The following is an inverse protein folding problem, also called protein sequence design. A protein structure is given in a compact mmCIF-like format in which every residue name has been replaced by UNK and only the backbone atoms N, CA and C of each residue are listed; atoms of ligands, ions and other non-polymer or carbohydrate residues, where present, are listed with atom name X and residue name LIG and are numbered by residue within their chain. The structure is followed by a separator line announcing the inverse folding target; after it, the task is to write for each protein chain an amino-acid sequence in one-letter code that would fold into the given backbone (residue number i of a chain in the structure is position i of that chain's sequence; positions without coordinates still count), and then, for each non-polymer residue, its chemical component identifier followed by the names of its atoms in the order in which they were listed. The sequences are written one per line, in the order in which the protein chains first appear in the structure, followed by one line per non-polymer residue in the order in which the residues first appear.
data_IF_167668130031
#
_entry.id   IF_167668130031
#
_cell.length_a   1.000
_cell.length_b   1.000
_cell.length_c   1.000
_cell.angle_alpha   90.00
_cell.angle_beta   90.00
_cell.angle_gamma   90.00
#
_symmetry.space_group_name_H-M   'P 1'
#
loop_
_entity.id
_entity.type
_entity.pdbx_description
1 polymer ?
#
# COMPACT_ATOMS: atom_id res chain seq x y z
N UNK A 1 -85.29 -20.23 -1.02
CA UNK A 1 -84.17 -19.68 -0.04
C UNK A 1 -82.89 -20.29 -0.62
N UNK A 2 -82.14 -19.44 -0.73
CA UNK A 2 -80.99 -19.37 -1.37
C UNK A 2 -79.96 -19.10 -0.41
N UNK A 3 -79.46 -19.52 -0.21
CA UNK A 3 -78.44 -19.87 0.49
C UNK A 3 -76.69 -19.68 0.06
N UNK A 4 -76.89 -18.62 0.64
CA UNK A 4 -75.01 -18.09 0.09
C UNK A 4 -73.98 -17.79 0.69
N UNK A 5 -72.98 -19.04 0.00
CA UNK A 5 -72.24 -19.58 0.80
C UNK A 5 -71.06 -18.31 0.47
N UNK A 6 -70.48 -17.25 1.20
CA UNK A 6 -69.37 -16.94 0.93
C UNK A 6 -67.91 -17.51 0.97
N UNK A 7 -67.16 -17.28 -0.09
CA UNK A 7 -66.36 -17.84 0.13
C UNK A 7 -65.16 -16.81 0.12
N UNK A 8 -64.63 -17.05 1.64
CA UNK A 8 -62.75 -15.93 2.26
C UNK A 8 -61.89 -16.21 1.44
N UNK A 9 -61.47 -15.78 0.59
CA UNK A 9 -60.16 -16.08 -0.25
C UNK A 9 -59.14 -15.03 0.57
N UNK A 10 -58.32 -16.45 1.37
CA UNK A 10 -56.98 -15.49 2.55
C UNK A 10 -55.70 -15.53 1.28
N UNK A 11 -55.85 -14.38 0.96
CA UNK A 11 -54.52 -14.09 0.34
C UNK A 11 -53.31 -14.22 1.50
N UNK A 12 -52.44 -15.06 1.09
CA UNK A 12 -51.05 -15.36 1.33
C UNK A 12 -50.30 -14.21 1.07
N UNK A 13 -49.80 -13.17 1.88
CA UNK A 13 -48.86 -12.57 1.43
C UNK A 13 -47.20 -12.66 1.99
N UNK A 14 -46.65 -14.03 0.84
CA UNK A 14 -45.18 -14.06 1.71
C UNK A 14 -44.01 -12.74 1.34
N UNK A 15 -44.06 -12.50 2.92
CA UNK A 15 -42.97 -11.99 2.93
C UNK A 15 -41.65 -12.80 2.87
N UNK A 16 -40.62 -11.82 2.27
CA UNK A 16 -39.40 -12.57 1.94
C UNK A 16 -38.93 -11.88 2.54
N UNK A 17 -37.74 -12.19 3.41
CA UNK A 17 -36.81 -11.70 4.35
C UNK A 17 -35.72 -10.95 3.24
N UNK A 18 -35.66 -10.48 2.95
CA UNK A 18 -34.32 -9.76 2.36
C UNK A 18 -33.09 -9.97 2.81
N UNK A 19 -32.44 -10.94 2.56
CA UNK A 19 -31.08 -11.58 3.26
C UNK A 19 -30.37 -10.17 2.86
N UNK A 20 -29.98 -9.31 3.84
CA UNK A 20 -28.89 -8.29 3.90
C UNK A 20 -27.53 -9.23 3.80
N UNK A 21 -27.22 -9.64 2.98
CA UNK A 21 -25.49 -9.70 2.93
C UNK A 21 -24.33 -9.00 2.97
N UNK A 22 -23.40 -9.29 4.47
CA UNK A 22 -23.02 -8.65 4.88
C UNK A 22 -22.04 -8.21 4.28
N UNK A 23 -21.73 -6.93 3.53
CA UNK A 23 -20.58 -6.85 3.00
C UNK A 23 -19.31 -6.81 3.58
N UNK A 24 -18.59 -7.63 3.19
CA UNK A 24 -17.44 -7.97 3.51
C UNK A 24 -16.25 -6.56 3.55
N UNK A 25 -16.47 -5.96 4.31
CA UNK A 25 -15.43 -4.68 4.41
C UNK A 25 -14.26 -5.45 4.45
N UNK A 26 -13.22 -5.76 2.71
CA UNK A 26 -12.47 -6.22 2.68
C UNK A 26 -11.69 -4.99 3.54
N UNK A 27 -11.26 -5.61 4.73
CA UNK A 27 -10.16 -5.04 5.38
C UNK A 27 -8.43 -5.02 4.82
N UNK A 28 -8.35 -4.05 4.19
CA UNK A 28 -7.08 -4.62 3.39
C UNK A 28 -5.64 -5.15 5.05
N UNK A 29 -5.57 -6.29 4.58
CA UNK A 29 -4.34 -6.41 5.73
C UNK A 29 -3.64 -5.96 4.67
N UNK A 30 -2.61 -4.74 5.72
CA UNK A 30 -1.78 -4.69 4.90
C UNK A 30 -0.35 -5.72 5.84
N UNK A 31 -0.44 -6.93 4.80
CA UNK A 31 1.14 -7.73 5.06
C UNK A 31 1.78 -7.22 4.42
N UNK A 32 2.45 -6.32 4.81
CA UNK A 32 3.74 -5.81 4.31
C UNK A 32 4.17 -7.07 3.39
N UNK A 33 4.00 -7.01 2.21
CA UNK A 33 4.40 -7.92 1.28
C UNK A 33 6.07 -8.04 1.53
N UNK A 34 7.00 -9.11 1.22
CA UNK A 34 7.88 -8.81 1.29
C UNK A 34 8.41 -9.09 0.05
N UNK A 35 9.30 -7.53 -0.68
CA UNK A 35 9.80 -7.89 -2.23
C UNK A 35 10.77 -8.94 -2.43
N UNK A 36 11.94 -8.98 -3.69
CA UNK A 36 12.42 -9.83 -4.12
C UNK A 36 13.94 -9.56 -2.76
N UNK A 37 14.29 -8.64 -2.83
CA UNK A 37 15.23 -8.62 -1.79
C UNK A 37 14.88 -8.88 -0.27
N UNK A 38 13.81 -9.22 -0.13
CA UNK A 38 13.31 -9.30 1.66
C UNK A 38 12.69 -8.20 2.53
N UNK A 39 13.03 -7.12 1.28
CA UNK A 39 12.53 -5.67 2.12
C UNK A 39 10.75 -5.42 2.10
N UNK A 40 10.30 -5.13 3.52
CA UNK A 40 8.77 -4.50 3.06
C UNK A 40 8.35 -3.66 1.74
N UNK A 41 7.35 -4.22 1.31
CA UNK A 41 6.91 -3.43 0.04
C UNK A 41 5.21 -2.45 0.21
N UNK A 42 5.83 -1.30 -0.36
CA UNK A 42 4.53 -0.02 -0.35
C UNK A 42 4.58 0.51 -1.68
N UNK A 43 3.03 0.92 -1.74
CA UNK A 43 2.07 1.62 -2.96
C UNK A 43 2.83 3.05 -2.83
N UNK A 44 3.67 3.47 -3.54
CA UNK A 44 3.84 4.84 -3.37
C UNK A 44 4.23 5.21 -4.62
N UNK A 45 3.26 6.80 -5.06
CA UNK A 45 3.64 7.31 -6.24
C UNK A 45 3.39 6.50 -8.04
N UNK A 46 2.66 5.61 -7.49
CA UNK A 46 2.10 4.65 -8.95
C UNK A 46 2.94 3.56 -8.87
N UNK A 47 3.89 3.38 -7.89
CA UNK A 47 4.81 2.07 -8.40
C UNK A 47 4.62 1.35 -6.76
N UNK A 48 5.21 0.11 -6.78
CA UNK A 48 5.28 -0.84 -5.95
C UNK A 48 7.16 -0.30 -5.09
N UNK A 49 7.00 -0.07 -3.94
CA UNK A 49 8.69 0.64 -3.58
C UNK A 49 9.20 -0.90 -3.00
N UNK A 50 10.28 -1.31 -2.84
CA UNK A 50 10.61 -2.07 -2.06
C UNK A 50 11.75 -1.57 -0.99
N UNK A 51 11.93 -1.04 0.33
CA UNK A 51 12.51 -0.85 0.92
C UNK A 51 13.52 -1.71 1.54
N UNK A 52 15.33 -1.55 1.52
CA UNK A 52 16.15 -2.64 2.16
C UNK A 52 17.02 -1.25 2.78
N UNK A 53 17.28 -1.70 4.17
CA UNK A 53 18.06 -1.18 4.78
C UNK A 53 19.62 -1.69 5.40
N UNK A 54 20.55 -1.45 4.93
CA UNK A 54 21.81 -1.96 5.30
C UNK A 54 22.84 -1.35 6.20
N UNK A 55 23.24 -1.22 7.00
CA UNK A 55 23.69 -0.45 7.76
C UNK A 55 23.46 0.84 7.84
N UNK A 56 24.29 1.58 6.99
CA UNK A 56 23.93 2.83 6.25
C UNK A 56 23.26 3.38 5.68
N UNK A 57 23.06 2.31 4.60
CA UNK A 57 22.71 2.39 3.11
C UNK A 57 21.08 1.88 3.28
N UNK A 58 20.47 2.91 2.67
CA UNK A 58 18.86 2.75 2.10
C UNK A 58 19.09 2.44 0.50
N UNK A 59 18.33 1.21 0.20
CA UNK A 59 18.63 0.80 -1.30
C UNK A 59 16.59 0.76 -1.75
N UNK A 60 16.06 1.17 -2.70
CA UNK A 60 14.55 1.36 -3.25
C UNK A 60 14.69 0.67 -4.04
N UNK A 61 13.79 -0.76 -4.20
CA UNK A 61 13.44 -0.67 -5.76
C UNK A 61 12.12 -0.76 -6.16
N UNK A 62 11.94 -0.37 -7.52
CA UNK A 62 10.43 0.06 -7.72
C UNK A 62 10.44 -0.87 -8.72
N UNK A 63 9.06 -1.15 -8.87
CA UNK A 63 7.84 -2.05 -9.47
C UNK A 63 6.94 -1.29 -9.95
N UNK A 64 6.64 -1.99 -10.80
CA UNK A 64 5.21 -1.74 -11.47
C UNK A 64 4.00 -2.92 -10.71
N UNK A 65 2.72 -2.76 -11.56
CA UNK A 65 1.67 -3.68 -10.61
C UNK A 65 1.87 -5.25 -11.11
N UNK A 66 2.62 -5.59 -12.52
CA UNK A 66 2.78 -6.56 -12.88
C UNK A 66 3.76 -7.21 -11.90
N UNK A 67 4.87 -6.48 -11.07
CA UNK A 67 5.86 -6.93 -10.42
C UNK A 67 6.98 -6.38 -11.22
N UNK A 68 6.82 -6.27 -12.30
CA UNK A 68 8.44 -5.36 -13.31
C UNK A 68 9.25 -4.41 -12.61
N UNK A 69 10.57 -4.53 -12.82
CA UNK A 69 11.44 -3.46 -12.44
C UNK A 69 10.80 -2.27 -13.47
N UNK A 70 11.18 -1.37 -12.55
CA UNK A 70 10.50 0.14 -13.58
C UNK A 70 11.74 0.87 -13.18
N UNK A 71 12.66 0.72 -14.59
CA UNK A 71 13.79 2.27 -14.57
C UNK A 71 13.69 3.20 -13.50
N UNK A 72 14.87 3.45 -12.52
CA UNK A 72 14.40 4.59 -11.59
C UNK A 72 14.65 6.11 -12.11
N UNK A 73 15.11 6.41 -13.35
CA UNK A 73 15.45 7.56 -13.94
C UNK A 73 14.48 8.27 -14.11
N UNK A 74 14.79 9.13 -13.78
CA UNK A 74 13.66 10.08 -13.37
C UNK A 74 13.09 10.21 -12.44
N UNK A 75 13.15 9.59 -11.34
CA UNK A 75 12.50 9.76 -9.99
C UNK A 75 13.49 10.24 -9.39
N UNK A 76 12.73 10.69 -8.11
CA UNK A 76 13.68 11.93 -6.87
C UNK A 76 12.78 11.35 -6.21
N UNK A 77 13.66 11.14 -4.53
CA UNK A 77 12.92 10.55 -3.60
C UNK A 77 14.16 10.84 -2.48
N UNK A 78 13.13 11.26 -1.03
CA UNK A 78 14.12 11.08 0.49
C UNK A 78 13.36 10.37 1.16
N UNK A 79 14.07 9.54 2.11
CA UNK A 79 13.91 9.13 3.49
C UNK A 79 14.06 9.90 4.21
N UNK A 80 12.91 9.67 5.63
CA UNK A 80 12.75 10.16 6.87
C UNK A 80 13.49 9.14 7.76
N UNK A 81 14.43 8.92 8.50
CA UNK A 81 14.53 8.11 8.96
C UNK A 81 14.35 8.27 10.80
N UNK A 82 14.04 7.22 11.41
CA UNK A 82 13.51 7.32 12.86
C UNK A 82 12.73 8.66 13.13
N UNK A 83 12.58 8.74 14.59
CA UNK A 83 11.36 9.66 15.07
C UNK A 83 12.12 10.57 15.90
N UNK A 84 11.42 11.74 16.53
CA UNK A 84 11.89 12.79 17.40
C UNK A 84 12.99 13.91 16.84
N UNK A 85 13.80 13.54 17.76
CA UNK A 85 14.69 14.64 18.07
C UNK A 85 16.01 13.59 16.51
N UNK A 86 15.92 12.21 17.14
CA UNK A 86 17.08 11.63 16.05
C UNK A 86 16.69 11.68 14.61
N UNK A 87 15.83 12.35 14.19
CA UNK A 87 15.34 11.99 12.88
C UNK A 87 16.62 12.54 11.66
N UNK A 88 16.98 12.13 10.77
CA UNK A 88 17.88 12.35 9.72
C UNK A 88 16.98 12.05 8.71
N UNK A 89 17.64 12.88 7.63
CA UNK A 89 17.11 13.31 6.07
C UNK A 89 17.96 12.62 5.48
N UNK A 90 17.62 11.02 4.33
CA UNK A 90 18.49 10.51 3.62
C UNK A 90 17.90 10.80 2.28
N UNK A 91 18.74 11.16 1.11
CA UNK A 91 18.56 11.66 0.22
C UNK A 91 18.78 10.70 -1.06
N UNK A 92 18.23 10.10 -1.51
CA UNK A 92 17.99 8.67 -2.81
C UNK A 92 18.18 9.53 -4.20
N UNK A 93 19.19 8.84 -4.82
CA UNK A 93 19.65 9.06 -5.96
C UNK A 93 19.30 7.72 -6.47
N UNK A 94 18.74 7.83 -8.37
CA UNK A 94 18.48 6.80 -8.75
C UNK A 94 19.84 6.18 -9.50
N UNK A 95 20.22 4.95 -9.56
CA UNK A 95 21.09 4.41 -9.53
C UNK A 95 20.83 3.01 -10.63
N UNK A 96 21.73 1.82 -11.02
CA UNK A 96 21.39 1.12 -12.05
C UNK A 96 20.16 0.59 -11.84
N UNK A 97 19.73 0.05 -13.01
CA UNK A 97 18.23 -0.39 -13.25
C UNK A 97 17.18 0.45 -12.58
N UNK A 98 16.36 -0.49 -11.44
CA UNK A 98 15.17 0.08 -10.96
C UNK A 98 15.43 0.43 -9.34
N UNK A 99 16.66 0.71 -8.99
CA UNK A 99 17.20 1.11 -7.72
C UNK A 99 17.37 2.54 -7.44
N UNK A 100 17.04 3.27 -6.19
CA UNK A 100 17.38 4.65 -5.68
C UNK A 100 18.32 4.41 -4.07
N UNK A 101 19.44 4.89 -3.78
CA UNK A 101 19.81 4.61 -3.20
C UNK A 101 20.74 6.24 -2.57
N UNK A 102 20.96 5.94 -1.20
CA UNK A 102 21.51 6.80 -0.14
C UNK A 102 22.49 6.69 0.95
N UNK A 103 22.85 7.28 1.34
CA UNK A 103 23.86 6.66 2.88
C UNK A 103 23.22 7.74 3.98
N UNK A 104 22.39 7.29 5.12
CA UNK A 104 22.02 7.74 6.26
C UNK A 104 23.66 8.29 6.96
N UNK A 105 23.46 9.21 8.02
CA UNK A 105 24.86 9.82 8.56
C UNK A 105 25.04 8.83 9.90
N UNK A 106 24.06 7.60 10.08
CA UNK A 106 24.46 6.96 11.52
C UNK A 106 23.64 5.60 11.00
N UNK A 107 23.66 4.58 11.52
CA UNK A 107 23.43 3.33 11.06
C UNK A 107 21.93 2.95 11.08
N UNK A 108 21.03 2.66 10.47
CA UNK A 108 19.88 2.51 10.49
C UNK A 108 19.41 1.02 11.61
N UNK A 109 19.02 1.41 12.54
CA UNK A 109 18.86 -0.20 12.93
C UNK A 109 17.32 -0.33 12.71
N UNK A 110 17.01 -1.97 12.95
CA UNK A 110 15.78 -2.68 12.96
C UNK A 110 15.03 -2.39 13.45
N UNK A 111 13.62 -2.47 12.77
CA UNK A 111 12.49 -1.89 13.17
C UNK A 111 12.49 -0.33 13.12
N UNK A 112 13.42 0.55 12.91
CA UNK A 112 13.87 2.14 12.87
C UNK A 112 12.10 2.34 11.88
N UNK A 113 11.42 3.23 12.04
CA UNK A 113 10.31 3.78 10.99
C UNK A 113 11.00 4.42 10.14
N UNK A 114 10.83 4.69 9.07
CA UNK A 114 11.22 5.24 7.76
C UNK A 114 10.31 5.60 6.73
N UNK A 115 9.82 6.48 6.84
CA UNK A 115 9.03 7.38 5.84
C UNK A 115 9.87 7.80 4.39
N UNK A 116 9.43 7.57 3.35
CA UNK A 116 9.79 7.76 1.64
C UNK A 116 8.72 8.48 1.52
N UNK A 117 9.35 9.90 1.08
CA UNK A 117 9.21 10.39 -0.19
C UNK A 117 9.50 10.33 -1.47
N UNK A 118 8.58 9.88 -2.94
CA UNK A 118 9.11 9.88 -3.86
C UNK A 118 8.51 10.34 -4.77
N UNK A 119 8.31 11.17 -5.83
CA UNK A 119 8.16 11.97 -7.47
C UNK A 119 8.69 10.77 -8.40
N UNK A 120 7.50 10.72 -9.34
CA UNK A 120 7.84 9.87 -10.35
C UNK A 120 8.26 10.84 -11.48
N UNK A 121 8.62 10.70 -13.26
CA UNK A 121 9.31 11.27 -13.54
C UNK A 121 7.64 12.35 -14.18
N UNK A 122 6.38 12.16 -14.28
CA UNK A 122 5.50 13.00 -14.39
C UNK A 122 4.97 14.05 -13.81
N UNK A 123 5.86 13.70 -12.10
CA UNK A 123 5.94 15.25 -11.01
C UNK A 123 4.65 14.59 -10.66
N UNK A 124 4.26 13.24 -10.31
CA UNK A 124 3.47 13.01 -9.15
C UNK A 124 4.40 12.27 -8.08
N UNK A 125 3.38 13.21 -6.82
CA UNK A 125 4.35 12.42 -5.44
C UNK A 125 3.64 11.74 -4.86
N UNK A 126 4.23 11.00 -3.76
CA UNK A 126 3.73 9.99 -2.81
C UNK A 126 4.65 9.84 -1.83
N UNK A 127 3.84 9.33 -0.44
CA UNK A 127 4.92 9.25 0.72
C UNK A 127 4.48 7.80 1.35
N UNK A 128 5.42 6.85 1.63
CA UNK A 128 4.56 5.64 1.97
C UNK A 128 6.12 5.37 3.64
N UNK A 129 5.09 4.28 4.30
CA UNK A 129 5.99 4.64 5.90
C UNK A 129 5.92 2.81 5.91
N UNK A 130 7.54 2.73 6.31
CA UNK A 130 8.01 1.22 6.59
C UNK A 130 8.36 1.38 7.86
#
# INVERSE_FOLDING_TARGET
MKKMTLALAAVLLAAAPAALAPRALAQGHGHADKGPHGGPMQDVAGVHAELVAAERTLTVHLYDEAGKPVPATGYTASALVGSGGSRQVVQLAPGAENTMSGTAATPVARGTSITLQIKNPAGRSGQARF
#
